data_IF_863423250834
#
_entry.id   IF_863423250834
#
_cell.length_a   1.000
_cell.length_b   1.000
_cell.length_c   1.000
_cell.angle_alpha   90.00
_cell.angle_beta   90.00
_cell.angle_gamma   90.00
#
_symmetry.space_group_name_H-M   'P 1'
#
loop_
_entity.id
_entity.type
_entity.pdbx_description
1 polymer ?
#
# COMPACT_ATOMS: atom_id res chain seq x y z
N UNK A 1 24.62 4.52 21.76
CA UNK A 1 23.99 3.18 21.50
C UNK A 1 22.87 2.91 21.90
N UNK A 2 21.94 3.15 23.01
CA UNK A 2 20.85 3.14 22.92
C UNK A 2 19.72 3.97 21.88
N UNK A 3 20.46 5.14 21.33
CA UNK A 3 19.06 5.52 20.25
C UNK A 3 19.48 5.49 18.59
N UNK A 4 20.46 4.50 18.36
CA UNK A 4 20.72 3.47 17.15
C UNK A 4 20.20 1.91 16.83
N UNK A 5 20.14 1.79 18.28
CA UNK A 5 19.23 0.52 18.68
C UNK A 5 17.86 0.53 18.53
N UNK A 6 16.98 2.03 19.02
CA UNK A 6 15.64 2.17 19.12
C UNK A 6 15.24 2.56 17.41
N UNK A 7 16.29 3.50 16.45
CA UNK A 7 15.96 3.54 15.35
C UNK A 7 15.67 2.52 14.41
N UNK A 8 16.67 1.11 14.36
CA UNK A 8 16.60 0.07 13.84
C UNK A 8 15.43 -1.01 14.21
N UNK A 9 14.80 -0.94 15.61
CA UNK A 9 13.88 -1.26 15.53
C UNK A 9 12.40 -0.71 15.02
N UNK A 10 12.51 0.81 14.72
CA UNK A 10 11.43 0.86 14.22
C UNK A 10 11.55 1.03 12.97
N UNK A 11 12.86 1.35 12.10
CA UNK A 11 12.61 0.53 11.34
C UNK A 11 12.22 -1.07 10.47
N UNK A 12 12.44 -1.80 11.21
CA UNK A 12 11.77 -3.37 11.47
C UNK A 12 10.81 -3.18 11.62
N UNK A 13 10.12 -2.61 12.15
CA UNK A 13 8.64 -2.62 12.49
C UNK A 13 7.56 -1.87 11.05
N UNK A 14 8.40 -0.87 10.29
CA UNK A 14 7.71 -0.33 9.35
C UNK A 14 7.67 -1.59 8.44
N UNK A 15 9.09 -2.54 8.07
CA UNK A 15 8.82 -3.52 6.95
C UNK A 15 8.13 -3.97 7.57
N UNK A 16 7.89 -4.77 8.68
CA UNK A 16 6.93 -5.82 9.04
C UNK A 16 5.51 -5.58 9.30
N UNK A 17 5.31 -4.49 9.43
CA UNK A 17 3.77 -3.93 9.02
C UNK A 17 3.60 -4.12 7.74
N UNK A 18 4.23 -3.65 6.71
CA UNK A 18 4.18 -3.68 5.16
C UNK A 18 4.10 -4.79 4.83
N UNK A 19 5.22 -6.25 4.76
CA UNK A 19 5.15 -7.00 4.78
C UNK A 19 3.59 -7.76 5.09
N UNK A 20 2.91 -7.86 6.74
CA UNK A 20 1.76 -8.08 6.94
C UNK A 20 0.38 -7.42 6.15
N UNK A 21 0.71 -6.20 5.72
CA UNK A 21 -0.43 -5.46 4.79
C UNK A 21 -0.42 -6.18 3.16
N UNK A 22 0.76 -6.75 2.86
CA UNK A 22 1.15 -7.35 1.33
C UNK A 22 0.59 -8.80 1.40
N UNK A 23 0.94 -9.31 2.89
CA UNK A 23 0.61 -10.84 2.64
C UNK A 23 -0.93 -10.62 3.11
N UNK A 24 -1.13 -9.98 3.73
CA UNK A 24 -3.25 -9.72 3.65
C UNK A 24 -3.78 -9.58 2.55
N UNK A 25 -3.37 -8.36 1.88
CA UNK A 25 -4.21 -8.70 0.77
C UNK A 25 -3.98 -9.70 -0.22
N UNK A 26 -2.79 -9.85 -0.82
CA UNK A 26 -2.64 -11.58 -0.96
C UNK A 26 -3.09 -12.36 -0.86
N UNK A 27 -3.40 -13.03 0.56
CA UNK A 27 -4.16 -13.88 1.33
C UNK A 27 -5.47 -14.34 0.33
N UNK A 28 -6.04 -12.87 1.14
CA UNK A 28 -7.60 -12.84 0.72
C UNK A 28 -7.71 -12.81 -0.90
N UNK A 29 -6.65 -12.11 -1.34
CA UNK A 29 -6.97 -12.65 -3.09
C UNK A 29 -7.42 -14.00 -3.64
N UNK A 30 -6.45 -14.66 -2.73
CA UNK A 30 -6.13 -16.05 -2.91
C UNK A 30 -7.34 -16.89 -2.90
N UNK A 31 -8.33 -16.59 -1.70
CA UNK A 31 -9.56 -17.10 -1.47
C UNK A 31 -10.34 -17.04 -2.32
N UNK A 32 -10.35 -16.14 -2.94
CA UNK A 32 -11.03 -15.54 -3.87
C UNK A 32 -11.31 -16.33 -5.54
N UNK A 33 -9.39 -16.25 -6.03
CA UNK A 33 -9.45 -17.15 -7.29
C UNK A 33 -9.31 -18.38 -6.80
N UNK A 34 -9.56 -19.35 -5.51
CA UNK A 34 -9.45 -20.86 -4.90
C UNK A 34 -11.10 -20.68 -5.56
N UNK A 35 -11.91 -20.05 -4.81
CA UNK A 35 -13.36 -20.13 -4.82
C UNK A 35 -14.09 -20.27 -6.64
N UNK A 36 -13.14 -19.32 -7.79
CA UNK A 36 -13.52 -19.75 -9.23
C UNK A 36 -13.14 -20.51 -9.61
N UNK A 37 -12.61 -21.90 -8.80
CA UNK A 37 -12.26 -23.19 -9.43
C UNK A 37 -10.95 -23.11 -10.52
N UNK A 38 -10.34 -21.88 -10.94
CA UNK A 38 -9.47 -21.79 -11.76
C UNK A 38 -8.07 -22.89 -11.43
N UNK A 39 -7.62 -22.52 -12.18
CA UNK A 39 -6.01 -23.69 -12.12
C UNK A 39 -4.93 -22.87 -11.11
N UNK A 40 -4.06 -23.97 -10.52
CA UNK A 40 -3.28 -23.29 -9.61
C UNK A 40 -2.22 -22.39 -9.84
N UNK A 41 -1.63 -22.45 -11.23
CA UNK A 41 -0.98 -21.64 -11.83
C UNK A 41 -1.57 -19.95 -12.18
N UNK A 42 -3.12 -20.12 -12.62
CA UNK A 42 -3.44 -19.05 -12.96
C UNK A 42 -4.11 -18.29 -11.36
N UNK A 43 -4.27 -19.11 -10.16
CA UNK A 43 -4.29 -18.46 -9.36
C UNK A 43 -3.52 -17.78 -8.58
N UNK A 44 -2.09 -18.32 -8.88
CA UNK A 44 -1.01 -17.62 -8.42
C UNK A 44 -0.98 -16.42 -9.16
N UNK A 45 -0.92 -16.41 -10.67
CA UNK A 45 -0.61 -15.10 -11.35
C UNK A 45 -1.61 -14.00 -11.25
N UNK A 46 -2.66 -14.31 -11.04
CA UNK A 46 -3.96 -13.61 -10.69
C UNK A 46 -4.20 -13.09 -9.20
N UNK A 47 -3.49 -13.64 -7.98
CA UNK A 47 -3.56 -13.28 -6.84
C UNK A 47 -2.52 -11.99 -6.73
N UNK A 48 -1.16 -12.84 -7.22
CA UNK A 48 -0.13 -11.16 -7.19
C UNK A 48 -0.49 -10.37 -8.69
N UNK A 49 -1.01 -10.71 -9.42
CA UNK A 49 -1.06 -9.21 -10.53
C UNK A 49 -2.61 -8.28 -9.49
N UNK A 50 -3.68 -9.23 -9.38
CA UNK A 50 -4.78 -8.68 -9.17
C UNK A 50 -4.74 -8.31 -7.29
N UNK A 51 -4.58 -9.12 -6.94
CA UNK A 51 -4.56 -8.87 -4.70
C UNK A 51 -3.55 -8.36 -4.65
N UNK A 52 -2.40 -8.30 -5.28
CA UNK A 52 -1.19 -7.40 -4.66
C UNK A 52 -1.46 -5.87 -5.50
N UNK A 53 -1.22 -5.69 -6.35
CA UNK A 53 -1.25 -4.63 -7.22
C UNK A 53 -2.23 -3.73 -7.56
N UNK A 54 -3.67 -4.34 -7.70
CA UNK A 54 -4.93 -3.78 -7.61
C UNK A 54 -5.51 -2.96 -6.33
N UNK A 55 -5.35 -4.37 -5.34
CA UNK A 55 -5.94 -4.33 -4.05
C UNK A 55 -4.98 -3.47 -2.92
N UNK A 56 -3.56 -3.44 -3.16
CA UNK A 56 -2.55 -2.93 -2.31
C UNK A 56 -2.32 -1.62 -2.69
N UNK A 57 -1.32 -2.00 -3.86
CA UNK A 57 -0.75 -0.64 -4.19
C UNK A 57 -1.36 -0.07 -5.44
N UNK A 58 -1.95 -0.31 -6.03
CA UNK A 58 -3.29 1.15 -6.21
C UNK A 58 -3.89 1.89 -5.36
N UNK A 59 -4.17 1.55 -4.18
CA UNK A 59 -5.56 2.18 -3.35
C UNK A 59 -4.18 3.03 -2.29
N UNK A 60 -3.37 2.35 -2.63
CA UNK A 60 -1.70 2.91 -1.81
C UNK A 60 -1.30 4.36 -2.21
N UNK A 61 -1.21 4.21 -3.98
CA UNK A 61 -0.49 5.28 -4.81
C UNK A 61 -1.52 6.30 -5.05
N UNK A 62 -3.23 5.83 -5.21
CA UNK A 62 -4.27 6.62 -5.25
C UNK A 62 -3.93 7.67 -3.67
N UNK A 63 -4.07 7.27 -2.50
CA UNK A 63 -3.50 8.06 -1.24
C UNK A 63 -2.79 8.88 -1.22
N UNK A 64 -1.48 8.67 -1.87
CA UNK A 64 -0.12 9.44 -1.81
C UNK A 64 -1.15 10.88 -2.75
N UNK A 65 -1.26 10.38 -4.05
CA UNK A 65 -1.58 11.58 -4.94
C UNK A 65 -2.49 12.42 -4.38
N UNK A 66 -3.76 11.62 -3.92
CA UNK A 66 -4.79 12.48 -3.13
C UNK A 66 -4.00 13.65 -2.17
N UNK A 67 -3.45 13.52 -1.30
CA UNK A 67 -2.31 13.90 -0.21
C UNK A 67 -1.48 14.80 -1.09
N UNK A 68 -1.31 14.89 -1.98
CA UNK A 68 -0.59 15.53 -2.64
C UNK A 68 -1.43 16.74 -3.61
N UNK A 69 -2.48 16.42 -4.03
CA UNK A 69 -3.51 17.60 -5.00
C UNK A 69 -3.88 18.55 -3.57
N UNK A 70 -4.02 17.87 -1.88
CA UNK A 70 -4.58 18.65 -1.16
C UNK A 70 -3.31 19.65 -0.81
N UNK A 71 -2.30 19.35 -0.80
CA UNK A 71 -1.23 19.93 -0.48
C UNK A 71 -1.07 21.05 -1.50
N UNK A 72 -1.41 20.95 -2.64
CA UNK A 72 -1.14 21.75 -3.75
C UNK A 72 -2.51 23.05 -4.00
N UNK A 73 -3.95 22.37 -3.49
CA UNK A 73 -4.48 23.29 -3.04
C UNK A 73 -4.52 24.50 -2.35
N UNK A 74 -4.07 23.85 -0.89
CA UNK A 74 -3.50 24.59 0.40
C UNK A 74 -2.81 25.77 0.05
N UNK A 75 -1.49 25.03 -1.05
CA UNK A 75 -0.82 26.59 -1.37
C UNK A 75 -1.10 27.36 -2.36
N UNK A 76 -1.83 26.70 -3.32
CA UNK A 76 -2.54 27.60 -4.12
C UNK A 76 -3.67 29.04 -3.51
N UNK A 77 -4.49 28.39 -2.87
CA UNK A 77 -5.37 29.03 -1.48
C UNK A 77 -4.54 30.32 -0.68
N UNK A 78 -3.35 29.96 -0.15
CA UNK A 78 -2.59 30.60 0.65
C UNK A 78 -1.64 31.46 -0.11
N UNK A 79 -1.28 31.57 -1.25
CA UNK A 79 -0.75 32.01 -2.32
C UNK A 79 -1.86 32.96 -2.83
N UNK A 80 -3.31 32.87 -2.98
CA UNK A 80 -4.07 33.71 -3.65
C UNK A 80 -4.85 34.68 -2.52
N UNK A 81 -4.65 34.08 -1.09
CA UNK A 81 -4.98 35.40 0.06
C UNK A 81 -3.90 36.12 0.13
N UNK A 82 -2.30 35.79 -0.20
CA UNK A 82 -1.37 36.84 0.06
C UNK A 82 -1.03 37.87 -0.94
N UNK A 83 -2.27 37.50 -2.06
CA UNK A 83 -2.03 38.75 -3.09
C UNK A 83 -3.12 40.02 -2.76
#
# INVERSE_FOLDING_TARGET
>A
MKEKFKSVVDWLKIVLIFLLVVSGCGFSSYFVWQAMGTTIQQIILGTLAVGVVWNCIVPFIALIALILVILCAVFIVDWLQSL
#
